data_IF_996625081991
#
_entry.id   IF_996625081991
#
_cell.length_a   1.000
_cell.length_b   1.000
_cell.length_c   1.000
_cell.angle_alpha   90.00
_cell.angle_beta   90.00
_cell.angle_gamma   90.00
#
_symmetry.space_group_name_H-M   'P 1'
#
loop_
_entity.id
_entity.type
_entity.pdbx_description
1 polymer ?
#
# COMPACT_ATOMS: atom_id res chain seq x y z
N UNK A 1 5.38 2.82 -1.49
CA UNK A 1 5.31 1.09 -0.69
C UNK A 1 6.72 0.20 -0.70
N UNK A 2 7.06 -0.09 -2.11
CA UNK A 2 8.23 -0.97 -1.95
C UNK A 2 9.53 -0.71 -1.89
N UNK A 3 9.62 0.67 -2.23
CA UNK A 3 10.45 1.68 -2.11
C UNK A 3 11.13 1.74 -0.68
N UNK A 4 9.41 2.18 0.15
CA UNK A 4 9.88 2.30 1.20
C UNK A 4 10.54 1.21 2.03
N UNK A 5 9.56 0.29 1.52
CA UNK A 5 10.24 -0.95 2.02
C UNK A 5 11.65 -1.22 2.09
N UNK A 6 12.24 -0.85 1.21
CA UNK A 6 13.63 -1.56 0.62
C UNK A 6 14.65 -0.34 1.77
N UNK A 7 14.08 1.08 1.68
CA UNK A 7 14.84 1.60 2.55
C UNK A 7 14.81 1.85 4.13
N UNK A 8 13.64 1.07 4.14
CA UNK A 8 13.38 0.42 5.56
C UNK A 8 14.49 -0.89 5.82
N UNK A 9 14.18 -1.76 5.21
CA UNK A 9 15.37 -3.05 5.34
C UNK A 9 17.09 -2.40 5.17
N UNK A 10 17.24 -1.47 4.18
CA UNK A 10 19.13 -0.49 4.06
C UNK A 10 19.01 -0.27 5.44
N UNK A 11 18.03 0.77 6.25
CA UNK A 11 18.31 1.60 7.39
C UNK A 11 18.05 0.64 8.75
N UNK A 12 17.63 -0.59 8.69
CA UNK A 12 17.18 -1.29 9.68
C UNK A 12 18.28 -2.14 9.97
N UNK A 13 18.55 -2.86 8.82
CA UNK A 13 18.90 -3.94 8.66
C UNK A 13 20.19 -3.66 8.94
N UNK A 14 21.47 -2.67 8.95
CA UNK A 14 22.67 -2.31 10.02
C UNK A 14 22.58 -2.35 11.33
N UNK A 15 21.05 -2.21 11.75
CA UNK A 15 20.83 -2.53 13.36
C UNK A 15 20.57 -3.31 13.54
N UNK A 16 19.24 -3.84 12.61
CA UNK A 16 18.81 -5.46 12.95
C UNK A 16 18.27 -6.33 12.00
N UNK A 17 18.54 -7.65 12.00
CA UNK A 17 18.19 -8.27 10.90
C UNK A 17 16.44 -8.82 10.18
N UNK A 18 16.19 -7.94 9.90
CA UNK A 18 14.66 -7.84 9.08
C UNK A 18 14.50 -8.45 8.08
N UNK A 19 14.02 -9.15 7.49
CA UNK A 19 13.41 -10.12 6.41
C UNK A 19 13.13 -9.06 5.25
N UNK A 20 13.05 -9.16 3.70
CA UNK A 20 12.49 -8.46 3.17
C UNK A 20 11.07 -8.34 2.95
N UNK A 21 10.54 -9.23 3.34
CA UNK A 21 9.26 -9.43 3.66
C UNK A 21 8.51 -8.72 4.71
N UNK A 22 9.17 -8.96 5.94
CA UNK A 22 9.17 -7.98 6.94
C UNK A 22 8.78 -6.21 6.45
N UNK A 23 10.21 -6.11 6.04
CA UNK A 23 10.33 -4.81 5.54
C UNK A 23 9.40 -4.27 4.53
N UNK A 24 8.76 -4.81 3.81
CA UNK A 24 7.62 -4.37 2.62
C UNK A 24 6.23 -4.73 3.80
N UNK A 25 6.21 -5.60 4.72
CA UNK A 25 4.94 -5.33 5.27
C UNK A 25 4.93 -3.96 6.29
N UNK A 26 5.97 -3.28 6.78
CA UNK A 26 6.64 -2.30 7.64
C UNK A 26 6.19 -0.93 6.20
N UNK A 27 6.55 -1.12 4.90
CA UNK A 27 6.23 -0.26 3.98
C UNK A 27 4.56 -0.07 3.82
N UNK A 28 4.10 -1.16 4.08
CA UNK A 28 2.36 -1.25 3.65
C UNK A 28 1.94 -0.23 5.15
N UNK A 29 2.02 -0.54 6.47
CA UNK A 29 1.77 -0.27 7.40
C UNK A 29 1.97 1.27 7.13
N UNK A 30 3.18 1.58 6.87
CA UNK A 30 3.29 2.91 6.90
C UNK A 30 2.32 4.02 6.00
N UNK A 31 2.48 3.30 4.36
CA UNK A 31 1.57 4.11 3.46
C UNK A 31 0.22 4.19 4.41
N UNK A 32 -0.16 2.61 4.69
CA UNK A 32 -1.56 3.17 5.30
C UNK A 32 -2.09 4.10 6.64
N UNK A 33 -1.06 4.34 7.43
CA UNK A 33 -1.42 5.28 7.99
C UNK A 33 -1.18 6.24 7.58
N UNK A 34 -0.10 6.87 6.74
CA UNK A 34 -0.14 8.03 5.82
C UNK A 34 -1.47 8.06 4.99
N UNK A 35 -1.95 7.38 4.56
CA UNK A 35 -3.36 7.51 3.64
C UNK A 35 -4.39 7.73 4.20
N UNK A 36 -4.70 7.64 5.57
CA UNK A 36 -5.92 8.06 6.60
C UNK A 36 -4.94 9.06 6.94
N UNK A 37 -4.06 9.57 7.15
CA UNK A 37 -3.51 10.74 8.01
C UNK A 37 -4.06 11.90 7.29
N UNK A 38 -3.51 11.53 5.84
CA UNK A 38 -4.03 12.63 4.55
C UNK A 38 -5.32 12.89 4.22
N UNK A 39 -6.23 12.41 5.14
CA UNK A 39 -7.02 12.27 4.08
C UNK A 39 -8.08 13.68 4.65
N UNK A 40 -8.00 14.14 5.69
CA UNK A 40 -8.32 15.64 5.89
C UNK A 40 -7.82 16.78 5.05
N UNK A 41 -6.48 16.23 4.70
CA UNK A 41 -5.29 17.11 3.70
C UNK A 41 -6.32 16.86 1.94
N UNK A 42 -6.74 16.05 1.97
CA UNK A 42 -7.16 15.58 0.53
C UNK A 42 -8.49 16.24 1.01
N UNK A 43 -9.40 16.32 1.62
CA UNK A 43 -11.05 17.23 1.64
C UNK A 43 -10.53 18.51 1.35
N UNK A 44 -9.52 19.08 2.35
CA UNK A 44 -9.19 20.30 2.45
C UNK A 44 -8.52 21.06 0.78
N UNK A 45 -8.50 20.01 0.05
CA UNK A 45 -7.95 19.99 -1.18
C UNK A 45 -9.25 19.94 -2.50
N UNK A 46 -9.72 19.01 -2.49
CA UNK A 46 -11.00 18.66 -2.79
C UNK A 46 -11.98 20.11 -3.24
N UNK A 47 -12.21 20.98 -1.51
CA UNK A 47 -13.24 21.73 -1.39
C UNK A 47 -12.28 22.95 -2.09
N UNK A 48 -11.00 22.89 -2.08
CA UNK A 48 -10.54 24.04 -3.19
C UNK A 48 -10.49 24.19 -4.38
N UNK A 49 -10.65 23.14 -5.18
CA UNK A 49 -11.05 22.53 -6.54
C UNK A 49 -12.52 22.53 -6.38
N UNK A 50 -13.85 23.12 -5.86
CA UNK A 50 -14.74 23.30 -5.92
C UNK A 50 -15.64 21.90 -5.89
N UNK A 51 -15.10 21.04 -5.25
CA UNK A 51 -15.74 19.60 -5.06
C UNK A 51 -16.43 20.15 -3.34
N UNK A 52 -17.84 20.01 -3.34
CA UNK A 52 -18.38 20.52 -2.14
C UNK A 52 -18.91 19.60 -1.70
N UNK A 53 -18.82 19.14 -0.77
CA UNK A 53 -19.10 17.64 0.33
C UNK A 53 -20.83 17.97 0.33
N UNK A 54 -21.48 17.30 -0.51
CA UNK A 54 -22.62 16.91 -0.42
C UNK A 54 -23.57 16.74 0.80
N UNK A 55 -24.33 18.00 1.18
CA UNK A 55 -25.01 18.63 2.50
C UNK A 55 -26.32 17.56 2.44
N UNK A 56 -25.70 16.47 3.50
CA UNK A 56 -26.48 15.80 4.06
C UNK A 56 -26.95 15.63 5.18
N UNK A 57 -28.32 15.65 5.84
CA UNK A 57 -28.96 15.50 6.94
C UNK A 57 -27.77 14.79 7.65
N UNK A 58 -27.84 14.78 9.51
CA UNK A 58 -27.29 13.74 10.22
C UNK A 58 -27.94 12.67 9.99
N UNK A 59 -29.11 12.22 9.52
CA UNK A 59 -30.13 10.97 9.64
C UNK A 59 -29.63 10.62 8.48
N UNK A 60 -29.07 10.90 7.50
CA UNK A 60 -28.74 10.05 5.86
C UNK A 60 -27.59 10.04 6.27
N UNK A 61 -26.13 10.33 6.70
CA UNK A 61 -25.11 10.14 7.04
C UNK A 61 -24.89 8.59 7.98
N UNK A 62 -26.08 8.23 8.64
CA UNK A 62 -26.21 7.28 9.76
C UNK A 62 -26.64 6.16 8.63
N UNK A 63 -27.54 6.46 8.01
CA UNK A 63 -27.59 5.50 6.54
C UNK A 63 -26.76 4.31 6.42
N UNK A 64 -27.44 2.72 6.44
CA UNK A 64 -26.39 1.41 5.70
C UNK A 64 -25.69 1.99 4.39
N UNK A 65 -26.71 2.95 3.94
CA UNK A 65 -26.31 3.11 2.57
C UNK A 65 -25.51 3.66 2.11
N UNK A 66 -25.28 4.92 3.16
CA UNK A 66 -24.46 6.06 3.25
C UNK A 66 -23.01 5.36 3.25
N UNK A 67 -23.11 5.08 4.88
CA UNK A 67 -21.63 4.41 5.43
C UNK A 67 -21.02 2.93 4.27
N UNK A 68 -22.07 2.46 3.28
CA UNK A 68 -21.52 1.40 2.48
C UNK A 68 -21.06 2.37 1.25
N UNK A 69 -21.47 3.44 0.66
CA UNK A 69 -20.78 4.52 -0.35
C UNK A 69 -19.20 5.05 0.21
N UNK A 70 -19.63 5.41 1.54
CA UNK A 70 -17.86 5.96 2.21
C UNK A 70 -17.22 4.46 2.02
N UNK A 71 -17.65 3.42 2.94
CA UNK A 71 -16.50 2.81 2.85
C UNK A 71 -15.74 1.57 1.60
N UNK A 72 -16.51 1.62 0.41
CA UNK A 72 -16.64 1.84 -0.79
C UNK A 72 -15.96 2.69 -1.17
N UNK A 73 -15.91 3.99 -1.52
CA UNK A 73 -14.88 4.72 -1.68
C UNK A 73 -13.24 4.62 -1.12
N UNK A 74 -13.30 4.49 0.17
CA UNK A 74 -12.25 4.26 1.10
C UNK A 74 -11.34 2.85 0.50
N UNK A 75 -11.98 1.81 0.12
CA UNK A 75 -11.50 0.48 -0.30
C UNK A 75 -10.74 0.95 -1.46
N UNK A 76 -11.87 1.51 -2.63
CA UNK A 76 -11.32 1.88 -3.76
C UNK A 76 -9.70 2.26 -3.55
N UNK A 77 -9.76 2.98 -2.92
CA UNK A 77 -8.70 4.65 -2.81
C UNK A 77 -7.47 3.91 -2.17
N UNK A 78 -8.08 2.97 -1.16
CA UNK A 78 -6.34 2.26 -1.00
C UNK A 78 -5.73 0.88 -1.97
N UNK A 79 -7.02 0.32 -2.42
CA UNK A 79 -6.64 -0.35 -3.48
C UNK A 79 -5.87 0.42 -4.84
N UNK A 80 -6.22 1.27 -5.35
CA UNK A 80 -5.47 2.27 -6.01
C UNK A 80 -4.07 2.44 -5.87
N UNK A 81 -4.31 2.80 -4.51
CA UNK A 81 -2.79 3.47 -3.77
C UNK A 81 -1.80 2.40 -3.74
N UNK A 82 -2.12 1.32 -3.20
CA UNK A 82 -1.64 0.15 -3.07
C UNK A 82 -0.92 -0.08 -4.44
N UNK A 83 -1.98 -0.54 -5.52
CA UNK A 83 -1.66 -0.47 -6.78
C UNK A 83 -0.35 0.41 -7.47
N UNK A 84 -0.28 0.91 -7.50
CA UNK A 84 0.33 2.76 -7.60
C UNK A 84 1.79 2.21 -7.15
N UNK A 85 1.84 2.18 -5.49
CA UNK A 85 2.46 1.87 -4.69
C UNK A 85 3.63 0.56 -5.35
N UNK A 86 2.92 -0.21 -5.67
CA UNK A 86 3.72 -1.58 -6.19
C UNK A 86 3.84 -1.23 -8.22
N UNK A 87 3.81 -0.03 -8.78
CA UNK A 87 4.56 0.36 -9.77
C UNK A 87 5.74 0.15 -10.25
N UNK A 88 6.70 0.66 -8.95
CA UNK A 88 8.49 0.47 -9.42
C UNK A 88 8.67 -0.95 -10.29
N UNK A 89 7.93 -1.90 -9.58
CA UNK A 89 8.15 -3.77 -9.55
C UNK A 89 8.03 -3.64 -11.47
N UNK A 90 6.40 -3.21 -12.22
CA UNK A 90 7.12 -2.85 -13.32
C UNK A 90 7.99 -2.48 -14.83
N UNK A 91 8.69 -1.50 -13.63
CA UNK A 91 9.60 -0.77 -14.30
C UNK A 91 11.01 -1.34 -14.02
N UNK A 92 11.18 -2.29 -12.96
CA UNK A 92 12.28 -2.81 -12.59
C UNK A 92 12.58 -4.12 -13.48
N UNK A 93 11.26 -4.94 -13.40
CA UNK A 93 10.82 -6.22 -14.67
C UNK A 93 10.91 -6.16 -16.07
N UNK A 94 11.37 -4.54 -16.12
CA UNK A 94 11.04 -4.32 -17.98
C UNK A 94 12.80 -4.11 -18.14
N UNK A 95 13.45 -3.69 -17.20
CA UNK A 95 15.21 -3.56 -16.87
C UNK A 95 15.66 -5.06 -16.90
N UNK A 96 15.34 -6.20 -15.95
CA UNK A 96 15.34 -7.49 -15.65
C UNK A 96 15.09 -8.49 -16.61
N UNK A 97 14.25 -8.19 -17.42
CA UNK A 97 13.92 -9.29 -18.59
C UNK A 97 15.04 -9.23 -19.06
N UNK A 98 16.51 -8.86 -18.96
CA UNK A 98 17.94 -9.30 -19.30
C UNK A 98 18.90 -10.15 -17.96
N UNK A 99 18.37 -10.01 -16.62
CA UNK A 99 18.93 -10.07 -15.23
C UNK A 99 18.06 -10.98 -14.45
N UNK A 100 16.64 -11.13 -14.51
CA UNK A 100 15.90 -11.88 -13.30
C UNK A 100 15.04 -13.10 -13.03
N UNK A 101 15.95 -13.88 -13.58
CA UNK A 101 15.33 -15.47 -13.44
C UNK A 101 15.20 -15.96 -11.80
N UNK A 102 16.64 -15.01 -11.27
CA UNK A 102 16.91 -15.87 -10.07
C UNK A 102 16.64 -15.34 -8.65
N UNK A 103 14.99 -15.62 -8.34
CA UNK A 103 14.33 -15.64 -6.79
C UNK A 103 12.98 -16.29 -6.61
N UNK A 104 12.69 -16.79 -7.95
CA UNK A 104 10.93 -17.53 -7.69
C UNK A 104 11.42 -19.11 -8.51
N UNK A 105 12.76 -19.34 -7.71
CA UNK A 105 13.01 -20.77 -7.62
C UNK A 105 12.76 -21.68 -5.98
N UNK A 106 11.93 -22.05 -6.25
CA UNK A 106 12.05 -23.46 -5.39
C UNK A 106 10.72 -23.59 -4.30
N UNK A 107 9.43 -24.04 -4.13
CA UNK A 107 9.13 -25.27 -3.03
C UNK A 107 9.65 -26.18 -2.91
N UNK A 108 10.27 -26.48 -1.64
CA UNK A 108 10.05 -27.82 -1.13
C UNK A 108 11.41 -28.29 -1.77
N UNK A 109 12.53 -28.99 -0.78
CA UNK A 109 13.25 -29.87 -0.78
C UNK A 109 13.47 -30.19 0.45
N UNK A 110 12.76 -30.75 1.38
CA UNK A 110 12.88 -31.57 2.57
C UNK A 110 14.77 -33.04 2.63
N UNK A 111 15.61 -32.21 3.17
CA UNK A 111 16.91 -33.26 3.55
C UNK A 111 16.28 -34.37 3.92
N UNK A 112 15.78 -35.64 3.53
CA UNK A 112 16.46 -36.88 4.13
C UNK A 112 17.43 -37.29 4.03
N UNK A 113 17.91 -37.18 5.26
CA UNK A 113 19.50 -38.15 5.19
C UNK A 113 19.54 -38.74 6.69
N UNK A 114 19.26 -40.24 7.17
CA UNK A 114 19.78 -40.64 8.05
C UNK A 114 20.40 -40.60 8.71
#
# INVERSE_FOLDING_TARGET
>A
MIVCGDYIEQCVGTYMVISTMAAAALGNTLSDVLGLGCAAYVEMFAAKLGVKAPPLSPIQIDMKSSRFAANLGRSIGVCIGCILGMTPLLILSKKSEDTQQDEATNPETIPATK
#
